data_IF_665875026363
#
_entry.id   IF_665875026363
#
_cell.length_a   1.000
_cell.length_b   1.000
_cell.length_c   1.000
_cell.angle_alpha   90.00
_cell.angle_beta   90.00
_cell.angle_gamma   90.00
#
_symmetry.space_group_name_H-M   'P 1'
#
loop_
_entity.id
_entity.type
_entity.pdbx_description
1 polymer ?
#
# COMPACT_ATOMS: atom_id res chain seq x y z
N UNK A 1 0.24 13.88 -93.52
CA UNK A 1 -0.10 14.83 -92.16
C UNK A 1 -1.48 13.57 -92.15
N UNK A 2 -1.13 13.87 -90.41
CA UNK A 2 -1.01 12.41 -89.74
C UNK A 2 -2.10 12.01 -89.09
N UNK A 3 -2.35 10.91 -88.52
CA UNK A 3 -2.88 10.76 -87.44
C UNK A 3 -1.94 9.43 -86.44
N UNK A 4 -1.59 10.46 -85.42
CA UNK A 4 -0.68 9.20 -83.86
C UNK A 4 -1.27 8.26 -83.59
N UNK A 5 -0.65 6.94 -83.60
CA UNK A 5 -1.49 5.94 -82.94
C UNK A 5 -1.15 6.74 -81.23
N UNK A 6 -2.19 6.62 -80.14
CA UNK A 6 -1.58 7.13 -78.78
C UNK A 6 -1.37 5.34 -78.05
N UNK A 7 -0.08 5.53 -77.68
CA UNK A 7 0.83 4.58 -76.66
C UNK A 7 -0.25 4.48 -75.36
N UNK A 8 -1.11 3.52 -75.39
CA UNK A 8 -2.09 3.61 -73.80
C UNK A 8 -1.27 2.83 -72.61
N UNK A 9 -0.81 3.34 -72.08
CA UNK A 9 -0.46 3.66 -70.80
C UNK A 9 -1.49 2.76 -69.86
N UNK A 10 -1.55 1.43 -69.63
CA UNK A 10 -1.97 0.95 -68.69
C UNK A 10 -1.94 1.11 -67.14
N UNK A 11 -2.29 1.78 -66.36
CA UNK A 11 -2.13 2.20 -65.13
C UNK A 11 -3.11 0.51 -64.32
N UNK A 12 -1.53 0.17 -64.02
CA UNK A 12 -2.45 -1.36 -63.26
C UNK A 12 -2.63 -0.51 -61.71
N UNK A 13 -4.13 -0.57 -61.50
CA UNK A 13 -4.40 -0.45 -60.30
C UNK A 13 -3.88 -1.49 -59.48
N UNK A 14 -3.19 -1.43 -58.76
CA UNK A 14 -2.30 -2.54 -57.66
C UNK A 14 -3.77 -2.30 -56.45
N UNK A 15 -4.56 -3.23 -56.63
CA UNK A 15 -5.32 -3.17 -55.30
C UNK A 15 -4.60 -4.51 -54.58
N UNK A 16 -4.28 -3.81 -53.40
CA UNK A 16 -3.43 -4.12 -51.92
C UNK A 16 -4.96 -4.62 -51.61
N UNK A 17 -4.40 -6.13 -51.07
CA UNK A 17 -5.42 -6.88 -50.63
C UNK A 17 -5.61 -6.72 -48.96
N UNK A 18 -7.07 -6.95 -48.97
CA UNK A 18 -7.34 -6.73 -47.42
C UNK A 18 -6.40 -6.94 -46.37
N UNK A 19 -6.32 -8.29 -46.47
CA UNK A 19 -4.79 -8.76 -45.62
C UNK A 19 -3.92 -7.52 -45.68
N UNK A 20 -3.13 -6.92 -46.10
CA UNK A 20 -2.15 -5.90 -46.48
C UNK A 20 -2.74 -4.99 -45.21
N UNK A 21 -3.89 -3.87 -45.78
CA UNK A 21 -4.15 -2.97 -45.36
C UNK A 21 -4.27 -3.34 -43.32
N UNK A 22 -5.01 -4.48 -42.71
CA UNK A 22 -4.44 -5.19 -41.86
C UNK A 22 -3.29 -5.50 -40.86
N UNK A 23 -2.00 -5.46 -41.28
CA UNK A 23 -0.54 -5.05 -41.00
C UNK A 23 -0.22 -4.20 -40.66
N UNK A 24 -1.06 -2.89 -40.75
CA UNK A 24 -0.75 -1.39 -40.46
C UNK A 24 -1.06 -1.33 -38.87
N UNK A 25 -1.82 -2.32 -38.27
CA UNK A 25 -1.98 -1.52 -37.19
C UNK A 25 -0.95 -2.08 -36.35
N UNK A 26 0.00 -0.57 -36.19
CA UNK A 26 1.62 -0.53 -35.06
C UNK A 26 0.78 -0.11 -34.05
N UNK A 27 0.74 -1.33 -33.09
CA UNK A 27 0.10 -1.54 -31.74
C UNK A 27 0.85 -0.17 -30.76
N UNK A 28 -0.09 0.88 -30.92
CA UNK A 28 0.32 2.19 -30.27
C UNK A 28 0.44 1.50 -28.51
N UNK A 29 1.51 2.03 -27.91
CA UNK A 29 1.53 1.64 -26.70
C UNK A 29 0.14 2.08 -25.65
N UNK A 30 -1.13 1.67 -25.51
CA UNK A 30 -2.32 1.87 -24.72
C UNK A 30 -1.99 2.16 -23.19
N UNK A 31 -0.76 2.27 -22.46
CA UNK A 31 -0.88 2.17 -21.03
C UNK A 31 0.24 3.25 -20.65
N UNK A 32 0.87 3.15 -21.07
CA UNK A 32 2.00 4.35 -20.90
C UNK A 32 1.80 5.98 -20.83
N UNK A 33 2.42 6.46 -20.05
CA UNK A 33 2.39 8.53 -20.06
C UNK A 33 2.80 8.57 -21.33
N UNK A 34 2.75 9.91 -22.18
CA UNK A 34 4.01 10.39 -22.63
C UNK A 34 5.19 10.71 -21.81
N UNK A 35 6.36 10.34 -22.88
CA UNK A 35 7.36 10.69 -21.84
C UNK A 35 8.14 11.59 -22.03
N UNK A 36 9.26 11.83 -21.58
CA UNK A 36 9.96 13.57 -21.65
C UNK A 36 10.66 13.93 -22.61
N UNK A 37 10.79 12.77 -23.63
CA UNK A 37 11.61 12.55 -24.97
C UNK A 37 10.47 13.04 -26.14
N UNK A 38 9.04 11.90 -25.81
CA UNK A 38 8.07 12.63 -27.00
C UNK A 38 7.45 13.85 -26.65
N UNK A 39 7.56 14.56 -25.18
CA UNK A 39 7.03 15.95 -24.87
C UNK A 39 8.30 16.51 -25.70
N UNK A 40 9.20 16.62 -25.80
CA UNK A 40 10.31 17.08 -26.74
C UNK A 40 9.85 17.16 -27.95
N UNK A 41 9.34 16.21 -28.76
CA UNK A 41 9.26 16.22 -30.36
C UNK A 41 7.75 17.26 -30.42
N UNK A 42 6.57 16.87 -29.58
CA UNK A 42 5.46 17.01 -29.68
C UNK A 42 5.95 19.16 -29.64
N UNK A 43 6.82 19.11 -28.68
CA UNK A 43 6.98 20.63 -28.21
C UNK A 43 8.24 21.46 -29.80
N UNK A 44 8.77 20.40 -30.70
CA UNK A 44 9.47 20.90 -31.43
C UNK A 44 8.76 20.87 -32.78
N UNK A 45 7.79 20.61 -32.89
CA UNK A 45 6.74 20.26 -34.52
C UNK A 45 5.35 20.78 -33.90
N UNK A 46 5.31 22.34 -32.89
CA UNK A 46 4.27 23.43 -33.17
C UNK A 46 4.81 24.50 -33.62
N UNK A 47 4.84 24.24 -35.42
CA UNK A 47 5.10 25.68 -36.39
C UNK A 47 3.43 26.10 -36.30
N UNK A 48 3.30 27.15 -35.37
CA UNK A 48 2.13 28.06 -35.51
C UNK A 48 1.08 27.61 -35.43
N UNK A 49 1.13 26.43 -35.77
CA UNK A 49 -1.11 26.06 -36.10
C UNK A 49 -1.29 25.29 -34.48
N UNK A 50 -2.37 25.78 -34.20
CA UNK A 50 -3.06 25.61 -33.16
C UNK A 50 -3.69 24.38 -32.97
N UNK A 51 -4.00 23.57 -34.39
CA UNK A 51 -4.78 22.29 -34.84
C UNK A 51 -3.29 21.24 -34.75
N UNK A 52 -3.76 20.30 -33.84
CA UNK A 52 -3.13 18.42 -34.31
C UNK A 52 -2.63 18.37 -35.73
N UNK A 53 -1.42 17.81 -36.10
CA UNK A 53 -0.74 17.45 -37.33
C UNK A 53 -0.79 15.64 -37.01
N UNK A 54 -1.44 15.16 -38.15
CA UNK A 54 -1.23 14.10 -38.25
C UNK A 54 0.10 13.09 -38.36
N UNK A 55 1.06 14.08 -38.85
CA UNK A 55 2.51 13.77 -38.25
C UNK A 55 3.36 13.85 -37.39
N UNK A 56 2.91 13.99 -36.27
CA UNK A 56 3.24 13.84 -35.16
C UNK A 56 2.58 12.93 -34.51
N UNK A 57 1.26 12.55 -34.66
CA UNK A 57 1.00 10.84 -34.51
C UNK A 57 1.73 9.95 -34.88
N UNK A 58 1.84 10.01 -36.49
CA UNK A 58 2.86 8.77 -36.86
C UNK A 58 4.38 9.17 -36.49
N UNK A 59 4.40 9.65 -35.80
CA UNK A 59 6.34 9.75 -35.56
C UNK A 59 6.50 9.33 -34.43
N UNK A 60 5.21 9.82 -33.62
CA UNK A 60 5.51 8.91 -32.25
C UNK A 60 4.86 8.12 -31.72
N UNK A 61 3.75 7.21 -32.47
CA UNK A 61 3.17 5.70 -32.76
C UNK A 61 2.23 5.92 -31.84
N UNK A 62 2.02 7.37 -31.42
CA UNK A 62 0.68 7.12 -30.19
C UNK A 62 -0.74 7.63 -31.14
N UNK A 63 -1.99 7.76 -30.19
CA UNK A 63 -3.31 7.85 -30.60
C UNK A 63 -3.37 9.41 -30.72
N UNK A 64 -4.20 9.63 -31.71
CA UNK A 64 -4.54 10.96 -31.89
C UNK A 64 -5.37 11.62 -30.41
N UNK A 65 -5.67 10.59 -30.11
CA UNK A 65 -6.87 11.01 -28.23
C UNK A 65 -5.47 11.86 -27.32
N UNK A 66 -4.51 10.41 -27.59
CA UNK A 66 -3.30 11.30 -26.11
C UNK A 66 -2.60 12.52 -26.27
N UNK A 67 -2.39 12.40 -27.85
CA UNK A 67 -2.02 13.61 -28.15
C UNK A 67 -2.39 14.82 -27.96
N UNK A 68 -3.81 15.21 -28.67
CA UNK A 68 -5.09 16.06 -28.20
C UNK A 68 -5.04 16.51 -26.89
N UNK A 69 -5.47 15.28 -26.29
CA UNK A 69 -5.36 15.33 -24.65
C UNK A 69 -3.89 16.22 -23.55
N UNK A 70 -2.75 15.94 -24.59
CA UNK A 70 -1.47 16.62 -23.83
C UNK A 70 -1.32 18.04 -24.18
N UNK A 71 -1.31 18.47 -25.86
CA UNK A 71 -1.85 19.72 -26.40
C UNK A 71 -2.67 20.95 -25.43
N UNK A 72 -4.27 19.88 -25.42
CA UNK A 72 -5.07 20.87 -25.12
C UNK A 72 -5.15 21.52 -23.48
N UNK A 73 -3.73 20.33 -22.97
CA UNK A 73 -3.71 20.96 -21.07
C UNK A 73 -2.24 20.09 -20.87
N UNK A 74 -0.83 20.61 -21.76
CA UNK A 74 0.61 20.20 -21.12
C UNK A 74 0.91 19.83 -19.45
N UNK A 75 0.09 21.05 -18.69
CA UNK A 75 0.61 21.29 -17.57
C UNK A 75 -0.07 20.29 -16.77
N UNK A 76 -1.61 19.78 -16.93
CA UNK A 76 -2.01 18.72 -16.00
C UNK A 76 -1.93 17.57 -16.61
N UNK A 77 -1.23 17.04 -17.74
CA UNK A 77 -1.39 15.82 -18.14
C UNK A 77 -0.55 15.10 -17.36
N UNK A 78 -0.88 13.37 -17.00
CA UNK A 78 -0.43 12.23 -16.28
C UNK A 78 -0.98 12.84 -14.33
N UNK A 79 -1.14 14.38 -14.43
CA UNK A 79 -1.02 14.73 -13.18
C UNK A 79 -2.16 13.89 -12.17
N UNK A 80 -3.31 13.57 -12.82
CA UNK A 80 -4.05 13.50 -12.07
C UNK A 80 -4.38 12.40 -11.87
N UNK A 81 -3.81 11.52 -10.13
CA UNK A 81 -3.93 10.68 -9.93
C UNK A 81 -5.62 9.78 -9.18
N UNK A 82 -5.89 8.43 -9.59
CA UNK A 82 -7.00 7.54 -9.05
C UNK A 82 -6.83 7.85 -7.84
N UNK A 83 -8.12 7.94 -7.34
CA UNK A 83 -8.42 7.78 -5.43
C UNK A 83 -7.87 6.31 -5.28
N UNK A 84 -7.72 5.45 -6.14
CA UNK A 84 -7.34 4.10 -6.12
C UNK A 84 -8.53 3.62 -5.26
N UNK A 85 -8.08 2.23 -4.71
CA UNK A 85 -8.98 1.07 -4.20
C UNK A 85 -9.67 1.71 -3.20
N UNK A 86 -11.28 1.72 -2.56
CA UNK A 86 -11.42 1.65 -1.12
C UNK A 86 -11.04 0.94 -0.30
N UNK A 87 -10.74 1.47 1.20
CA UNK A 87 -10.45 0.66 2.05
C UNK A 87 -11.51 -0.31 2.66
N UNK A 88 -11.53 -1.17 3.00
CA UNK A 88 -12.27 -2.43 3.67
C UNK A 88 -12.78 -1.94 4.79
N UNK A 89 -11.81 -1.12 5.92
CA UNK A 89 -12.56 -1.12 6.64
C UNK A 89 -12.15 1.11 6.96
N UNK A 90 -13.80 1.23 7.50
CA UNK A 90 -13.30 2.65 7.96
C UNK A 90 -12.75 2.87 8.90
N UNK A 91 -12.27 4.27 9.37
CA UNK A 91 -11.15 5.15 9.77
C UNK A 91 -11.89 5.08 11.42
N UNK A 92 -13.39 5.05 11.53
CA UNK A 92 -14.24 4.83 12.81
C UNK A 92 -13.87 3.63 13.12
N UNK A 93 -13.94 2.18 12.72
CA UNK A 93 -13.97 1.12 13.08
C UNK A 93 -12.52 0.71 12.94
N UNK A 94 -11.44 1.70 12.46
CA UNK A 94 -9.87 1.38 12.64
C UNK A 94 -9.04 1.48 14.33
N UNK A 95 -10.18 3.32 14.69
CA UNK A 95 -10.11 3.14 15.83
C UNK A 95 -10.74 2.27 16.93
N UNK A 96 -11.95 1.75 16.74
CA UNK A 96 -12.87 0.54 17.53
C UNK A 96 -11.19 -0.59 17.84
N UNK A 97 -11.36 -0.86 16.66
CA UNK A 97 -9.99 -1.98 16.64
C UNK A 97 -8.36 -1.75 17.45
N UNK A 98 -7.93 -0.24 17.40
CA UNK A 98 -6.93 -0.15 18.44
C UNK A 98 -7.32 0.05 20.06
N UNK A 99 -8.76 0.56 20.25
CA UNK A 99 -9.26 0.24 21.43
C UNK A 99 -9.40 -0.77 22.21
N UNK A 100 -10.16 -1.72 21.27
CA UNK A 100 -9.77 -3.21 21.99
C UNK A 100 -8.79 -3.37 22.01
N UNK A 101 -8.05 -3.53 21.42
CA UNK A 101 -6.62 -4.09 21.16
C UNK A 101 -5.79 -3.80 22.62
N UNK A 102 -5.73 -1.70 22.52
CA UNK A 102 -5.17 -1.69 23.64
C UNK A 102 -5.68 -1.90 24.73
N UNK A 103 -7.28 -2.13 25.25
CA UNK A 103 -7.76 -2.52 26.62
C UNK A 103 -7.49 -4.27 27.01
N UNK A 104 -7.50 -5.58 25.72
CA UNK A 104 -7.80 -6.61 26.20
C UNK A 104 -6.31 -7.70 25.20
N UNK A 105 -6.17 -8.96 25.88
CA UNK A 105 -5.11 -9.58 24.78
C UNK A 105 -6.35 -10.42 24.14
N UNK A 106 -7.53 -9.96 23.48
CA UNK A 106 -7.67 -10.99 22.89
C UNK A 106 -7.26 -11.55 21.42
N UNK A 107 -7.92 -12.55 20.82
CA UNK A 107 -7.29 -13.02 19.10
C UNK A 107 -7.99 -12.00 18.06
N UNK A 108 -6.43 -12.25 17.26
CA UNK A 108 -7.69 -11.17 16.34
C UNK A 108 -9.09 -11.74 15.77
N UNK A 109 -9.40 -13.08 15.91
CA UNK A 109 -10.52 -13.61 15.36
C UNK A 109 -11.50 -12.91 16.21
N UNK A 110 -11.16 -12.67 17.75
CA UNK A 110 -12.55 -12.55 18.64
C UNK A 110 -12.57 -10.78 18.19
N UNK A 111 -11.63 -10.00 18.17
CA UNK A 111 -11.62 -8.84 17.73
C UNK A 111 -12.54 -8.75 16.54
N UNK A 112 -12.28 -9.22 15.60
CA UNK A 112 -13.43 -9.27 14.06
C UNK A 112 -14.99 -9.55 14.91
N UNK A 113 -15.02 -10.49 15.51
CA UNK A 113 -15.91 -11.16 16.24
C UNK A 113 -17.10 -9.88 17.03
N UNK A 114 -16.41 -9.80 17.94
CA UNK A 114 -16.80 -8.41 18.96
C UNK A 114 -17.05 -7.66 18.16
N UNK A 115 -16.48 -7.03 17.48
CA UNK A 115 -16.74 -5.54 16.50
C UNK A 115 -17.50 -5.88 14.67
N UNK A 116 -18.06 -7.09 14.85
CA UNK A 116 -18.77 -7.56 13.87
C UNK A 116 -18.40 -7.52 12.68
N UNK A 117 -16.89 -7.36 12.48
CA UNK A 117 -16.03 -6.96 11.10
C UNK A 117 -15.82 -8.10 10.30
N UNK A 118 -15.90 -7.68 8.37
CA UNK A 118 -16.06 -8.83 7.41
C UNK A 118 -14.54 -9.12 7.54
N UNK A 119 -13.71 -8.93 7.89
CA UNK A 119 -12.42 -8.63 7.51
C UNK A 119 -11.34 -8.95 8.45
N UNK A 120 -10.88 -10.27 8.78
CA UNK A 120 -9.63 -10.57 9.58
C UNK A 120 -8.27 -10.29 9.98
N UNK A 121 -7.93 -10.81 7.87
CA UNK A 121 -6.56 -10.09 7.54
C UNK A 121 -6.57 -8.26 7.80
N UNK A 122 -7.39 -7.65 7.86
CA UNK A 122 -7.51 -5.99 7.76
C UNK A 122 -7.46 -5.65 9.53
N UNK A 123 -8.33 -6.39 10.31
CA UNK A 123 -7.76 -5.96 11.67
C UNK A 123 -6.46 -6.37 12.29
N UNK A 124 -5.86 -7.86 11.46
CA UNK A 124 -4.26 -8.22 12.12
C UNK A 124 -3.36 -6.80 11.24
N UNK A 125 -3.72 -6.17 10.50
CA UNK A 125 -2.66 -5.36 9.38
C UNK A 125 -2.79 -3.47 10.05
N UNK A 126 -3.98 -3.30 10.22
CA UNK A 126 -3.68 -2.28 11.76
C UNK A 126 -2.94 -2.47 12.88
N UNK A 127 -3.75 -3.86 13.49
CA UNK A 127 -2.71 -3.96 14.73
C UNK A 127 -1.15 -3.96 14.93
N UNK A 128 -0.75 -4.75 13.33
CA UNK A 128 0.89 -4.63 13.61
C UNK A 128 1.14 -3.10 12.73
N UNK A 129 0.75 -2.35 11.85
CA UNK A 129 1.08 -1.32 11.87
C UNK A 129 0.84 -0.11 12.75
N UNK A 130 0.17 0.07 13.66
CA UNK A 130 0.08 0.72 15.34
C UNK A 130 1.48 0.52 15.66
N UNK A 131 2.13 1.52 15.83
CA UNK A 131 3.29 1.93 16.65
C UNK A 131 3.54 1.63 17.65
N UNK A 132 2.70 1.74 18.90
CA UNK A 132 2.38 2.12 20.42
C UNK A 132 1.26 0.45 20.57
N UNK A 133 1.25 -0.60 19.94
CA UNK A 133 1.19 -1.71 20.08
C UNK A 133 2.13 -2.68 19.59
N UNK A 134 2.45 -3.73 20.82
CA UNK A 134 3.32 -4.52 20.74
C UNK A 134 2.52 -5.97 21.25
N UNK A 135 2.53 -7.03 20.58
CA UNK A 135 1.88 -8.06 20.84
C UNK A 135 2.80 -9.08 21.05
N UNK A 136 3.55 -9.28 22.33
CA UNK A 136 4.44 -10.45 23.02
C UNK A 136 3.47 -11.48 23.58
N UNK A 137 4.65 -13.11 23.18
CA UNK A 137 3.93 -14.03 24.36
C UNK A 137 4.73 -13.88 25.64
N UNK A 138 3.79 -13.47 26.53
CA UNK A 138 4.42 -13.75 27.94
C UNK A 138 4.69 -14.96 27.99
N UNK A 139 6.38 -14.98 28.47
CA UNK A 139 7.17 -15.65 29.42
C UNK A 139 6.26 -16.47 30.26
N UNK A 140 6.37 -18.16 30.21
CA UNK A 140 5.04 -18.85 31.59
C UNK A 140 5.98 -18.60 32.38
N UNK A 141 5.59 -18.15 33.80
CA UNK A 141 6.08 -18.33 35.41
C UNK A 141 6.36 -20.07 35.40
N UNK A 142 7.35 -20.34 35.94
CA UNK A 142 8.01 -21.43 36.56
C UNK A 142 6.47 -22.10 37.26
N UNK A 143 6.49 -23.69 37.71
CA UNK A 143 5.23 -24.04 37.89
C UNK A 143 5.47 -23.97 39.31
N UNK A 144 4.53 -23.77 40.34
CA UNK A 144 5.16 -23.74 41.94
C UNK A 144 4.62 -25.21 42.32
N UNK A 145 5.46 -25.79 42.42
CA UNK A 145 5.16 -27.08 43.15
C UNK A 145 4.88 -27.08 44.74
N UNK A 146 4.03 -28.34 45.68
CA UNK A 146 3.82 -28.33 47.00
C UNK A 146 5.26 -27.64 48.40
N UNK A 147 6.51 -27.92 47.80
CA UNK A 147 7.26 -27.52 48.24
C UNK A 147 7.63 -25.93 48.19
N UNK A 148 7.34 -25.66 46.93
CA UNK A 148 7.65 -24.13 46.51
C UNK A 148 7.07 -23.50 47.44
N UNK A 149 5.52 -23.47 47.39
CA UNK A 149 4.48 -23.32 47.95
C UNK A 149 5.10 -22.66 49.35
N UNK A 150 4.96 -24.05 49.91
CA UNK A 150 5.36 -24.19 51.71
C UNK A 150 6.54 -23.83 51.74
N UNK A 151 7.94 -23.67 51.06
CA UNK A 151 8.69 -22.42 51.71
C UNK A 151 8.35 -21.34 50.95
N UNK A 152 7.71 -21.05 50.15
CA UNK A 152 7.31 -19.46 49.89
C UNK A 152 6.73 -18.63 51.18
N UNK A 153 5.34 -19.46 51.84
CA UNK A 153 4.79 -19.63 52.88
C UNK A 153 5.33 -18.96 54.33
N UNK A 154 6.61 -20.22 54.36
CA UNK A 154 7.36 -20.04 55.71
C UNK A 154 8.09 -18.99 55.73
N UNK A 155 8.83 -18.79 54.42
CA UNK A 155 9.77 -17.47 54.41
C UNK A 155 9.15 -16.19 54.66
N UNK A 156 7.48 -16.45 53.96
CA UNK A 156 6.58 -15.00 54.27
C UNK A 156 6.66 -15.13 55.93
N UNK A 157 6.03 -15.78 56.48
CA UNK A 157 5.67 -15.61 57.94
C UNK A 157 6.74 -15.46 58.78
N UNK A 158 8.25 -15.92 57.88
CA UNK A 158 9.61 -15.81 59.03
C UNK A 158 9.65 -13.71 58.88
N UNK A 159 9.36 -13.21 57.88
CA UNK A 159 9.46 -12.39 57.68
C UNK A 159 8.88 -11.09 57.56
N UNK A 160 7.38 -11.70 58.04
CA UNK A 160 6.07 -10.67 58.47
C UNK A 160 6.44 -9.41 59.24
N UNK A 161 7.42 -9.46 60.16
CA UNK A 161 7.94 -8.77 61.07
C UNK A 161 9.20 -7.54 60.97
N UNK A 162 9.91 -8.23 59.70
CA UNK A 162 10.88 -7.65 59.21
C UNK A 162 11.17 -6.65 58.64
N UNK A 163 12.10 -5.54 59.53
CA UNK A 163 11.86 -4.17 59.34
C UNK A 163 13.27 -4.68 57.77
N UNK A 164 12.51 -4.79 56.61
CA UNK A 164 13.95 -4.25 55.01
C UNK A 164 14.17 -3.12 55.20
N UNK A 165 13.85 -2.01 55.18
CA UNK A 165 14.44 -0.26 55.16
C UNK A 165 16.25 -0.71 56.03
N UNK A 166 16.17 -1.16 57.23
CA UNK A 166 17.52 -1.87 58.26
C UNK A 166 18.24 -2.27 57.32
N UNK A 167 17.96 -3.37 56.23
CA UNK A 167 19.09 -4.04 55.73
C UNK A 167 19.32 -3.84 54.31
N UNK A 168 18.13 -3.28 53.48
CA UNK A 168 19.03 -3.20 52.18
C UNK A 168 19.43 -1.88 51.89
N UNK A 169 19.17 -0.70 52.30
CA UNK A 169 19.63 0.44 52.48
C UNK A 169 18.23 1.18 51.71
N UNK A 170 17.79 2.59 52.06
CA UNK A 170 17.25 2.84 51.23
C UNK A 170 16.93 3.38 49.85
N UNK A 171 17.96 2.40 49.34
CA UNK A 171 17.66 3.38 47.25
C UNK A 171 17.79 1.91 46.85
N UNK A 172 17.44 0.41 47.11
CA UNK A 172 17.59 -0.93 46.69
C UNK A 172 16.68 -1.32 45.81
N UNK A 173 16.61 -1.13 44.26
CA UNK A 173 15.40 -1.55 43.37
C UNK A 173 15.23 -3.06 44.26
N UNK A 174 15.35 -3.76 45.38
CA UNK A 174 15.16 -4.93 45.88
C UNK A 174 13.81 -4.77 46.48
N UNK A 175 13.47 -2.99 47.41
CA UNK A 175 12.65 -3.25 48.12
C UNK A 175 11.30 -3.01 47.64
N UNK A 176 11.37 -2.59 46.23
CA UNK A 176 10.44 -2.45 45.51
C UNK A 176 9.53 -3.51 44.98
N UNK A 177 10.30 -4.35 44.94
CA UNK A 177 10.65 -5.87 44.06
C UNK A 177 9.59 -6.63 45.44
N UNK A 178 10.26 -6.71 46.56
CA UNK A 178 9.47 -7.26 47.65
C UNK A 178 8.26 -6.90 48.22
N UNK A 179 7.74 -5.50 47.89
CA UNK A 179 6.58 -5.36 47.85
C UNK A 179 5.27 -6.04 46.78
N UNK A 180 5.85 -6.09 45.94
CA UNK A 180 4.82 -6.71 44.71
C UNK A 180 4.86 -8.29 45.06
N UNK A 181 5.71 -9.08 45.55
CA UNK A 181 6.20 -10.14 45.45
C UNK A 181 5.05 -10.62 46.64
N UNK A 182 5.43 -9.82 47.94
CA UNK A 182 4.51 -10.28 49.22
C UNK A 182 3.08 -9.32 48.86
N UNK A 183 2.64 -8.63 48.16
CA UNK A 183 1.39 -8.07 47.78
C UNK A 183 0.39 -9.16 46.91
N UNK A 184 0.90 -9.88 46.50
CA UNK A 184 0.20 -10.55 45.70
C UNK A 184 0.18 -12.25 45.69
N UNK A 185 0.05 -12.35 47.71
CA UNK A 185 -0.33 -13.58 48.16
C UNK A 185 -1.42 -13.10 48.62
#
# INVERSE_FOLDING_TARGET
MPKSNASHLYFKQVRRTHAEVMTDVRECPQSSKISGTETSIIADGEDGNEFFSPQITTQLERSRHVVGKFLNNPDSYGQRTSPGRPRVISRHEERQILREVSNTTISVGQIQVNLNLAASRTVWRVTNASPNIHREATRKAPRLTARHKALRLRIASENIERNWTKRMGANSTMTKFLHIVFDMI
#
